data_IF_238679114295
#
_entry.id   IF_238679114295
#
_cell.length_a   1.000
_cell.length_b   1.000
_cell.length_c   1.000
_cell.angle_alpha   90.00
_cell.angle_beta   90.00
_cell.angle_gamma   90.00
#
_symmetry.space_group_name_H-M   'P 1'
#
loop_
_entity.id
_entity.type
_entity.pdbx_description
1 polymer ?
#
# COMPACT_ATOMS: atom_id res chain seq x y z
N UNK A 1 5.17 -19.11 -5.16
CA UNK A 1 4.26 -20.09 -4.41
C UNK A 1 2.62 -20.15 -5.19
N UNK A 2 2.15 -19.09 -5.21
CA UNK A 2 0.62 -19.09 -5.72
C UNK A 2 0.83 -19.45 -7.21
N UNK A 3 1.75 -19.55 -7.97
CA UNK A 3 1.98 -20.47 -9.24
C UNK A 3 2.20 -21.84 -8.92
N UNK A 4 2.82 -22.16 -7.98
CA UNK A 4 3.16 -23.48 -7.65
C UNK A 4 2.45 -24.29 -7.55
N UNK A 5 1.23 -23.77 -6.53
CA UNK A 5 0.60 -24.12 -5.99
C UNK A 5 -1.16 -24.28 -6.36
N UNK A 6 -1.20 -23.05 -8.24
CA UNK A 6 -2.30 -23.23 -8.55
C UNK A 6 -2.19 -23.81 -10.06
N UNK A 7 -0.77 -24.11 -10.49
CA UNK A 7 -0.44 -24.31 -11.86
C UNK A 7 -0.65 -23.30 -12.63
N UNK A 8 -0.79 -22.17 -12.78
CA UNK A 8 -1.29 -21.11 -13.11
C UNK A 8 -0.49 -19.99 -13.19
N UNK A 9 -0.16 -19.11 -14.46
CA UNK A 9 1.08 -18.09 -14.74
C UNK A 9 0.55 -16.67 -14.54
N UNK A 10 -0.45 -16.29 -14.56
CA UNK A 10 -1.17 -14.99 -14.66
C UNK A 10 -0.61 -14.41 -13.07
N UNK A 11 -0.49 -13.09 -13.61
CA UNK A 11 -0.79 -11.99 -11.92
C UNK A 11 -2.17 -11.50 -11.80
N UNK A 12 -2.81 -11.12 -11.15
CA UNK A 12 -4.06 -9.89 -10.90
C UNK A 12 -3.72 -8.92 -9.77
N UNK A 13 -3.40 -7.95 -10.44
CA UNK A 13 -3.16 -6.61 -8.54
C UNK A 13 -4.16 -5.88 -8.75
N UNK A 14 -4.32 -4.62 -8.15
CA UNK A 14 -4.67 -3.05 -8.21
C UNK A 14 -4.10 -2.20 -9.07
N UNK A 15 -4.73 -1.64 -9.88
CA UNK A 15 -4.33 -0.48 -10.62
C UNK A 15 -4.12 0.33 -9.44
N UNK A 16 -2.36 0.81 -10.28
CA UNK A 16 -1.87 2.09 -9.70
C UNK A 16 -1.28 1.35 -8.35
N UNK A 17 -1.02 0.28 -8.21
CA UNK A 17 -0.45 0.12 -6.72
C UNK A 17 0.67 -0.84 -7.07
N UNK A 18 1.59 -0.43 -6.47
CA UNK A 18 3.68 -0.96 -6.39
C UNK A 18 3.68 -2.30 -5.46
N UNK A 19 4.24 -3.02 -5.96
CA UNK A 19 4.76 -4.50 -4.95
C UNK A 19 5.88 -4.43 -5.24
N UNK A 20 7.16 -4.10 -5.39
CA UNK A 20 8.85 -4.05 -5.71
C UNK A 20 8.63 -4.11 -7.25
N UNK A 21 9.97 -4.25 -6.91
CA UNK A 21 11.23 -4.66 -8.45
C UNK A 21 10.69 -5.85 -8.85
N UNK A 22 9.83 -6.17 -9.65
CA UNK A 22 9.21 -8.00 -10.00
C UNK A 22 9.02 -7.38 -11.16
N UNK A 23 8.98 -7.76 -12.33
CA UNK A 23 8.81 -7.65 -13.93
C UNK A 23 7.20 -7.74 -14.11
N UNK A 24 6.77 -8.46 -13.79
CA UNK A 24 5.24 -9.01 -13.47
C UNK A 24 3.94 -8.28 -12.83
N UNK A 25 5.02 -6.99 -11.75
CA UNK A 25 4.06 -6.46 -11.18
C UNK A 25 4.72 -5.19 -11.23
N UNK A 26 5.63 -4.81 -11.95
CA UNK A 26 6.04 -3.79 -12.89
C UNK A 26 4.86 -3.48 -14.04
N UNK A 27 3.86 -3.24 -13.59
CA UNK A 27 2.80 -3.29 -14.59
C UNK A 27 1.44 -2.30 -14.00
N UNK A 28 1.67 -1.43 -14.72
CA UNK A 28 -0.06 -0.37 -14.35
C UNK A 28 0.30 0.47 -12.97
N UNK A 29 1.67 0.58 -12.52
CA UNK A 29 2.40 1.34 -11.04
C UNK A 29 1.55 2.98 -11.72
N UNK A 30 0.81 3.44 -12.35
CA UNK A 30 0.48 4.74 -12.56
C UNK A 30 1.06 5.64 -13.11
N UNK A 31 2.91 5.97 -13.70
CA UNK A 31 3.18 7.12 -14.33
C UNK A 31 2.78 6.68 -15.94
N UNK A 32 1.83 5.55 -16.02
CA UNK A 32 1.52 5.40 -17.38
C UNK A 32 0.52 6.16 -17.61
N UNK A 33 0.52 6.86 -19.26
CA UNK A 33 -0.70 7.75 -19.24
C UNK A 33 -1.70 7.07 -19.90
N UNK A 34 -2.75 6.51 -18.78
CA UNK A 34 -3.84 5.55 -19.36
C UNK A 34 -4.66 7.12 -19.27
N UNK A 35 -5.23 7.50 -20.02
CA UNK A 35 -6.69 8.33 -20.50
C UNK A 35 -7.97 7.76 -20.45
N UNK A 36 -8.24 6.11 -20.32
CA UNK A 36 -8.93 5.24 -20.96
C UNK A 36 -10.33 5.56 -19.48
N UNK A 37 -11.41 5.74 -20.14
CA UNK A 37 -12.32 5.36 -18.44
C UNK A 37 -13.04 3.55 -18.50
N UNK A 38 -12.64 2.68 -19.20
CA UNK A 38 -12.78 1.54 -19.22
C UNK A 38 -12.04 0.56 -17.63
N UNK A 39 -12.93 1.12 -16.92
CA UNK A 39 -12.10 0.09 -15.44
C UNK A 39 -11.93 -1.32 -15.53
N UNK A 40 -12.55 -2.29 -16.40
CA UNK A 40 -12.85 -3.61 -16.57
C UNK A 40 -11.53 -4.19 -17.72
N UNK A 41 -11.35 -2.74 -18.23
CA UNK A 41 -9.82 -3.45 -19.19
C UNK A 41 -8.83 -2.80 -19.02
N UNK A 42 -7.95 -2.45 -17.92
CA UNK A 42 -6.94 -1.66 -17.80
C UNK A 42 -5.45 -2.14 -18.65
N UNK A 43 -5.24 -1.22 -19.31
CA UNK A 43 -4.12 -1.63 -20.25
C UNK A 43 -3.27 -2.67 -19.42
N UNK A 44 -2.34 -3.46 -20.15
CA UNK A 44 -0.87 -4.01 -19.23
C UNK A 44 0.18 -2.86 -19.56
N UNK A 45 0.47 -2.02 -19.17
CA UNK A 45 1.69 -1.13 -19.57
C UNK A 45 2.75 -1.42 -18.34
N UNK A 46 3.88 -1.54 -19.24
CA UNK A 46 5.02 -1.52 -18.66
C UNK A 46 5.28 -0.44 -17.68
N UNK A 47 5.60 -0.13 -16.38
CA UNK A 47 6.53 0.77 -15.65
C UNK A 47 7.40 1.44 -16.19
N UNK A 48 8.39 0.89 -17.06
CA UNK A 48 9.65 1.01 -17.60
C UNK A 48 10.21 0.41 -18.57
N UNK A 49 11.05 0.93 -19.63
CA UNK A 49 11.57 0.08 -20.54
C UNK A 49 12.54 -1.47 -20.34
N UNK A 50 12.86 -2.56 -20.82
CA UNK A 50 13.04 -3.29 -20.68
C UNK A 50 12.05 -4.37 -19.90
N UNK A 51 11.10 -3.93 -19.88
CA UNK A 51 10.52 -5.33 -19.23
C UNK A 51 9.88 -6.36 -20.48
N UNK A 52 9.37 -7.27 -20.39
CA UNK A 52 9.03 -8.17 -21.86
C UNK A 52 7.24 -8.23 -21.98
N UNK A 53 7.37 -7.63 -23.46
CA UNK A 53 5.68 -7.56 -23.38
C UNK A 53 5.00 -9.07 -22.86
N UNK A 54 5.65 -9.96 -23.24
CA UNK A 54 4.96 -11.21 -22.85
C UNK A 54 4.75 -11.41 -21.25
N UNK A 55 5.87 -10.36 -20.34
CA UNK A 55 5.38 -10.72 -18.94
C UNK A 55 4.31 -9.78 -19.04
N UNK A 56 4.53 -8.22 -19.43
CA UNK A 56 3.36 -7.68 -19.14
C UNK A 56 2.10 -7.87 -19.28
N UNK A 57 1.58 -8.93 -20.90
CA UNK A 57 0.24 -9.04 -20.46
C UNK A 57 -0.23 -10.63 -20.03
N UNK A 58 0.74 -11.23 -18.82
CA UNK A 58 0.57 -12.19 -17.52
C UNK A 58 -0.36 -11.63 -16.66
N UNK A 59 -0.06 -9.93 -16.41
CA UNK A 59 -0.65 -9.25 -15.17
C UNK A 59 -2.06 -8.39 -16.10
N UNK A 60 -3.38 -8.82 -14.81
CA UNK A 60 -4.34 -7.39 -15.38
C UNK A 60 -4.27 -6.82 -13.63
N UNK A 61 -4.54 -5.65 -14.23
CA UNK A 61 -5.01 -4.86 -13.12
C UNK A 61 -6.49 -4.90 -12.99
N UNK A 62 -7.11 -4.48 -11.75
CA UNK A 62 -7.88 -4.25 -11.35
C UNK A 62 -9.00 -3.04 -10.42
N UNK A 63 -9.89 -1.90 -10.63
CA UNK A 63 -9.75 -1.00 -9.86
C UNK A 63 -10.06 -1.26 -8.02
N UNK A 64 -8.93 -0.81 -6.67
CA UNK A 64 -9.70 -0.60 -5.64
C UNK A 64 -10.91 -0.06 -5.00
N UNK A 65 -11.48 -0.71 -4.46
CA UNK A 65 -13.22 -0.63 -4.13
C UNK A 65 -14.18 -0.92 -4.30
N UNK A 66 -13.41 -1.77 -5.65
CA UNK A 66 -14.82 -2.01 -6.91
C UNK A 66 -14.55 -3.28 -6.61
N UNK A 67 -15.48 -4.31 -5.94
CA UNK A 67 -15.46 -5.79 -5.68
C UNK A 67 -15.94 -6.64 -7.13
N UNK A 68 -17.03 -5.86 -7.52
CA UNK A 68 -18.07 -6.03 -8.92
C UNK A 68 -17.42 -5.80 -10.19
N UNK A 69 -15.88 -5.02 -10.32
CA UNK A 69 -15.29 -5.38 -11.27
C UNK A 69 -14.47 -5.94 -11.07
N UNK A 70 -13.63 -6.57 -9.80
CA UNK A 70 -12.60 -7.82 -10.35
C UNK A 70 -13.69 -9.40 -9.93
N UNK A 71 -15.16 -9.47 -9.80
CA UNK A 71 -15.29 -10.50 -9.93
C UNK A 71 -16.18 -11.04 -11.20
N UNK A 72 -15.97 -9.65 -11.83
CA UNK A 72 -16.72 -9.72 -13.36
C UNK A 72 -15.61 -10.01 -14.71
N UNK A 73 -14.23 -9.69 -13.72
CA UNK A 73 -13.01 -9.47 -14.63
C UNK A 73 -12.51 -10.88 -14.67
N UNK A 74 -13.01 -11.36 -13.40
CA UNK A 74 -12.32 -13.33 -12.77
C UNK A 74 -13.27 -13.97 -13.95
N UNK A 75 -14.32 -13.79 -14.14
CA UNK A 75 -15.35 -14.39 -14.61
C UNK A 75 -15.05 -14.38 -16.34
N UNK A 76 -14.79 -13.31 -16.41
CA UNK A 76 -14.18 -13.22 -17.94
C UNK A 76 -12.81 -14.05 -18.23
N UNK A 77 -11.68 -14.20 -17.21
CA UNK A 77 -10.93 -14.77 -17.84
C UNK A 77 -10.58 -15.77 -17.46
N UNK A 78 -11.36 -16.56 -16.70
CA UNK A 78 -12.07 -18.07 -16.56
C UNK A 78 -13.07 -18.47 -18.25
N UNK A 79 -13.98 -17.46 -18.37
CA UNK A 79 -13.94 -18.04 -19.64
C UNK A 79 -13.46 -18.42 -21.04
N UNK A 80 -12.29 -17.32 -20.66
CA UNK A 80 -10.88 -17.59 -21.20
C UNK A 80 -9.57 -18.38 -21.54
N UNK A 81 -9.97 -19.05 -20.46
CA UNK A 81 -9.12 -20.06 -19.65
C UNK A 81 -7.70 -19.93 -18.99
N UNK A 82 -7.85 -18.15 -18.73
CA UNK A 82 -7.02 -17.27 -18.14
C UNK A 82 -6.61 -17.12 -16.83
N UNK A 83 -7.40 -17.63 -16.12
CA UNK A 83 -7.33 -17.06 -14.36
C UNK A 83 -6.33 -17.31 -13.92
N UNK A 84 -6.15 -15.90 -13.11
CA UNK A 84 -4.34 -15.67 -12.83
C UNK A 84 -4.30 -16.53 -11.53
N UNK A 85 -2.75 -16.85 -11.21
CA UNK A 85 -2.95 -17.55 -10.15
C UNK A 85 -3.07 -16.84 -9.00
N UNK A 86 -3.20 -15.80 -8.77
CA UNK A 86 -2.98 -15.26 -7.83
C UNK A 86 -3.64 -13.14 -8.21
N UNK A 87 -4.48 -12.45 -7.04
CA UNK A 87 -4.27 -11.37 -7.02
C UNK A 87 -3.53 -10.84 -5.55
N UNK A 88 -2.47 -10.01 -5.99
CA UNK A 88 -1.46 -8.95 -5.03
C UNK A 88 -2.44 -7.68 -4.74
N UNK A 89 -2.18 -7.32 -3.44
CA UNK A 89 -2.68 -5.98 -3.52
C UNK A 89 -2.39 -5.50 -1.80
N UNK A 90 -2.40 -4.42 -1.76
CA UNK A 90 -2.12 -3.80 -0.03
C UNK A 90 -3.97 -3.60 0.26
N UNK A 91 -4.14 -4.26 1.64
CA UNK A 91 -5.39 -3.77 2.27
C UNK A 91 -5.82 -2.60 2.39
N UNK A 92 -5.09 -1.65 2.47
CA UNK A 92 -5.25 -0.12 2.12
C UNK A 92 -4.19 0.13 1.10
N UNK A 93 -4.15 0.76 0.58
CA UNK A 93 -3.38 1.78 -0.80
C UNK A 93 -2.74 2.50 -0.39
N UNK A 94 -1.19 2.57 -0.45
CA UNK A 94 -0.29 3.16 0.17
C UNK A 94 0.66 4.39 -0.68
N UNK A 95 0.71 3.94 -1.63
CA UNK A 95 1.58 4.28 -2.39
C UNK A 95 0.80 5.26 -3.65
N UNK A 96 0.15 5.43 -3.10
CA UNK A 96 -1.00 6.97 -3.45
C UNK A 96 -1.89 7.81 -2.38
N UNK A 97 -0.71 8.19 -1.74
CA UNK A 97 -1.53 8.36 0.00
C UNK A 97 -2.11 7.81 0.32
N UNK A 98 -3.26 7.89 0.87
CA UNK A 98 -4.01 6.44 1.96
C UNK A 98 -4.99 6.61 1.33
N UNK A 99 -5.32 5.74 0.89
CA UNK A 99 -6.35 5.03 0.15
C UNK A 99 -7.26 3.80 1.19
N UNK A 100 -8.08 3.94 1.95
CA UNK A 100 -8.79 3.34 2.58
C UNK A 100 -9.35 2.32 2.44
N UNK A 101 -9.89 0.89 2.53
CA UNK A 101 -10.98 -0.08 1.88
C UNK A 101 -12.58 0.21 2.66
N UNK A 102 -13.11 0.61 1.37
CA UNK A 102 -14.32 0.93 1.45
C UNK A 102 -15.48 -0.43 2.34
N UNK A 103 -16.28 -0.14 3.35
CA UNK A 103 -16.57 -0.95 4.06
C UNK A 103 -17.44 -2.22 3.16
N UNK A 104 -16.83 -3.81 3.84
CA UNK A 104 -16.93 -4.99 3.15
C UNK A 104 -16.50 -4.62 2.27
N UNK A 105 -15.55 -4.42 1.67
CA UNK A 105 -14.61 -4.42 0.27
C UNK A 105 -13.95 -5.84 0.85
N UNK A 106 -12.90 -5.42 1.49
CA UNK A 106 -12.13 -6.54 1.55
C UNK A 106 -12.86 -8.30 1.81
N UNK A 107 -14.05 -8.11 2.85
CA UNK A 107 -14.49 -9.35 2.74
C UNK A 107 -14.59 -9.61 1.39
N UNK A 108 -15.45 -9.03 0.55
CA UNK A 108 -15.81 -9.70 -0.81
C UNK A 108 -14.77 -10.06 -1.69
N UNK A 109 -13.80 -9.39 -1.13
CA UNK A 109 -12.42 -9.63 -2.13
C UNK A 109 -11.61 -11.41 -2.01
N UNK A 110 -12.02 -11.71 -0.31
CA UNK A 110 -11.88 -12.40 0.15
C UNK A 110 -12.58 -13.66 -0.56
N UNK A 111 -14.28 -13.64 -0.44
CA UNK A 111 -15.08 -13.82 -1.13
C UNK A 111 -15.31 -14.81 -2.53
N UNK A 112 -14.67 -13.63 -3.04
CA UNK A 112 -14.46 -13.87 -4.88
C UNK A 112 -13.30 -14.53 -4.91
N UNK A 113 -12.14 -14.39 -4.13
CA UNK A 113 -10.62 -14.69 -4.45
C UNK A 113 -11.02 -16.42 -3.86
N UNK A 114 -11.65 -16.71 -3.19
CA UNK A 114 -12.14 -17.81 -2.87
C UNK A 114 -13.02 -18.95 -3.56
N UNK A 115 -13.84 -18.34 -3.90
CA UNK A 115 -15.47 -18.40 -5.15
C UNK A 115 -14.03 -18.84 -6.80
N UNK A 116 -13.20 -18.47 -7.18
CA UNK A 116 -12.47 -18.78 -8.44
C UNK A 116 -10.96 -19.37 -7.79
N UNK A 117 -10.99 -19.90 -6.88
CA UNK A 117 -9.43 -20.36 -6.44
C UNK A 117 -8.26 -19.78 -6.27
N UNK A 118 -8.47 -18.41 -6.51
CA UNK A 118 -7.46 -17.38 -6.82
C UNK A 118 -7.02 -17.19 -5.37
N UNK A 119 -5.22 -17.53 -5.34
CA UNK A 119 -4.29 -16.80 -4.38
C UNK A 119 -4.85 -16.01 -3.78
N UNK A 120 -4.77 -15.04 -2.44
CA UNK A 120 -5.04 -13.93 -2.20
C UNK A 120 -4.04 -13.32 -1.37
N UNK A 121 -2.71 -12.52 -1.68
CA UNK A 121 -1.69 -11.82 -1.50
C UNK A 121 -1.83 -10.75 -1.19
N UNK A 122 -1.70 -10.32 0.50
CA UNK A 122 -1.99 -8.74 0.57
C UNK A 122 -0.49 -8.76 1.10
N UNK A 123 -0.01 -7.40 0.50
CA UNK A 123 0.73 -6.87 0.13
C UNK A 123 1.19 -6.07 1.85
N UNK A 124 1.97 -6.28 2.94
CA UNK A 124 2.03 -5.69 4.00
C UNK A 124 3.23 -4.97 3.81
N UNK A 125 3.97 -5.06 3.02
CA UNK A 125 5.34 -4.11 2.73
C UNK A 125 5.54 -2.53 3.30
N UNK A 126 4.22 -1.72 3.69
CA UNK A 126 3.90 -0.56 3.88
C UNK A 126 2.71 -0.31 5.36
N UNK A 127 2.22 -1.56 5.51
CA UNK A 127 1.59 -1.30 6.75
C UNK A 127 1.87 -2.67 7.86
N UNK A 128 2.45 -3.43 7.67
CA UNK A 128 3.03 -4.99 8.59
C UNK A 128 3.40 -3.65 9.36
N UNK A 129 3.55 -4.00 10.74
CA UNK A 129 4.05 -3.85 12.43
C UNK A 129 4.14 -2.11 12.01
N UNK A 130 3.45 -1.83 11.09
CA UNK A 130 3.20 -0.19 11.04
C UNK A 130 1.50 0.24 11.36
N UNK A 131 0.82 -0.31 11.01
CA UNK A 131 -0.65 -0.22 11.50
C UNK A 131 -1.46 -1.15 12.81
N UNK A 132 -0.86 -2.17 13.10
CA UNK A 132 -0.82 -3.19 13.86
C UNK A 132 0.11 -3.91 14.46
N UNK A 133 -0.14 -4.72 15.54
CA UNK A 133 1.33 -5.90 15.30
C UNK A 133 1.31 -7.03 14.45
N UNK A 134 -0.20 -7.30 13.95
CA UNK A 134 -0.31 -7.86 12.90
C UNK A 134 -0.64 -7.85 11.27
N UNK A 135 -0.11 -6.24 11.54
CA UNK A 135 -0.18 -5.80 10.06
C UNK A 135 -2.13 -5.15 10.00
N UNK A 136 -2.32 -4.88 8.55
CA UNK A 136 -3.80 -4.38 8.28
C UNK A 136 -4.28 -5.22 8.43
N UNK A 137 -3.62 -6.87 8.17
CA UNK A 137 -4.63 -8.14 8.32
C UNK A 137 -5.00 -8.07 9.51
N UNK A 138 -4.36 -7.87 10.82
CA UNK A 138 -5.22 -7.99 12.24
C UNK A 138 -6.08 -6.71 12.16
N UNK A 139 -5.86 -5.85 11.74
CA UNK A 139 -7.17 -4.29 11.75
C UNK A 139 -8.05 -4.32 10.82
N UNK A 140 -7.89 -5.26 9.57
CA UNK A 140 -9.16 -4.83 9.35
C UNK A 140 -9.58 -6.67 9.31
N UNK A 141 -9.09 -7.64 10.05
CA UNK A 141 -9.58 -8.96 10.09
C UNK A 141 -9.78 -9.75 9.17
N UNK A 142 -8.98 -9.89 8.33
CA UNK A 142 -8.59 -10.51 7.14
C UNK A 142 -8.18 -11.32 7.48
N UNK A 143 -8.43 -12.66 6.00
CA UNK A 143 -7.57 -14.05 6.60
C UNK A 143 -6.91 -14.22 4.72
N UNK A 144 -5.31 -13.46 4.49
CA UNK A 144 -5.27 -13.97 3.24
C UNK A 144 -4.61 -15.27 3.18
N UNK A 145 -4.15 -15.88 1.99
CA UNK A 145 -3.37 -16.73 1.80
C UNK A 145 -1.76 -17.00 1.85
N UNK A 146 -1.52 -15.62 1.72
CA UNK A 146 -0.03 -15.23 1.74
C UNK A 146 -0.08 -13.37 2.09
N UNK A 147 0.80 -13.19 3.15
CA UNK A 147 1.38 -11.98 2.91
C UNK A 147 2.87 -11.69 3.02
N UNK A 148 3.11 -10.44 2.72
CA UNK A 148 4.25 -10.29 2.35
C UNK A 148 4.69 -8.97 3.65
N UNK A 149 6.01 -9.21 3.94
CA UNK A 149 6.79 -8.15 5.00
C UNK A 149 8.17 -7.67 4.26
N UNK A 150 7.95 -6.11 4.75
CA UNK A 150 9.62 -6.11 4.34
C UNK A 150 9.33 -4.61 5.58
N UNK A 151 10.48 -3.18 5.65
CA UNK A 151 10.43 -2.03 5.75
C UNK A 151 10.51 -2.15 7.16
N UNK A 152 9.49 -1.92 7.50
CA UNK A 152 9.56 -1.75 9.00
C UNK A 152 10.01 -3.42 10.11
N UNK A 153 9.76 -4.21 9.31
CA UNK A 153 9.85 -5.88 10.01
C UNK A 153 11.96 -5.69 10.40
N UNK A 154 12.47 -5.07 9.43
CA UNK A 154 14.15 -4.87 9.76
C UNK A 154 14.90 -3.92 10.53
N UNK A 155 13.66 -2.69 11.20
CA UNK A 155 14.04 -1.63 11.68
C UNK A 155 15.63 -0.97 11.08
N UNK A 156 15.57 -0.67 9.70
CA UNK A 156 16.51 -0.66 9.42
C UNK A 156 17.32 -1.29 8.36
N UNK A 157 17.53 -2.60 9.06
CA UNK A 157 18.66 -3.52 8.28
C UNK A 157 17.58 -3.78 6.89
N UNK A 158 17.61 -4.20 5.92
CA UNK A 158 17.36 -4.51 4.86
C UNK A 158 16.84 -6.15 5.09
N UNK A 159 15.38 -6.34 4.87
CA UNK A 159 14.50 -7.71 5.66
C UNK A 159 13.45 -7.78 5.05
N UNK A 160 13.27 -8.83 4.39
CA UNK A 160 11.73 -9.09 3.74
C UNK A 160 11.36 -10.68 4.47
N UNK A 161 9.99 -10.76 4.38
CA UNK A 161 9.61 -11.96 4.81
C UNK A 161 8.03 -12.11 3.84
N UNK A 162 8.06 -13.20 3.95
CA UNK A 162 6.92 -14.16 3.64
C UNK A 162 6.28 -15.19 4.32
N UNK A 163 5.01 -14.66 4.70
CA UNK A 163 4.15 -15.82 5.69
C UNK A 163 2.90 -16.24 4.44
N UNK A 164 2.52 -16.98 5.19
CA UNK A 164 1.05 -17.63 4.39
C UNK A 164 0.83 -19.23 5.48
N UNK A 165 -0.17 -19.88 4.90
CA UNK A 165 -1.29 -20.98 5.18
C UNK A 165 -0.06 -22.32 4.86
N UNK A 166 -0.60 -23.33 5.70
CA UNK A 166 0.92 -24.60 5.43
C UNK A 166 0.55 -24.85 4.09
N UNK A 167 -0.81 -25.45 3.46
CA UNK A 167 -1.35 -25.64 2.18
C UNK A 167 -0.71 -24.59 1.07
N UNK A 168 0.02 -23.14 1.17
CA UNK A 168 0.39 -22.65 0.58
C UNK A 168 2.38 -22.78 0.52
N UNK A 169 2.37 -23.32 1.88
CA UNK A 169 3.89 -23.37 2.42
C UNK A 169 4.43 -25.27 1.63
N UNK A 170 3.05 -25.58 1.19
CA UNK A 170 3.93 -27.00 0.93
C UNK A 170 4.58 -27.71 0.33
N UNK A 171 4.41 -26.45 -0.94
CA UNK A 171 5.71 -26.20 -2.51
C UNK A 171 6.53 -26.10 -1.77
N UNK A 172 6.95 -25.18 -1.26
CA UNK A 172 8.81 -24.41 -0.62
C UNK A 172 9.22 -25.92 0.17
N UNK A 173 8.17 -26.65 1.20
CA UNK A 173 9.10 -27.37 2.26
C UNK A 173 9.42 -28.90 0.92
N UNK A 174 8.39 -29.43 -0.05
CA UNK A 174 8.86 -30.54 -0.91
C UNK A 174 9.89 -29.61 -2.02
N UNK A 175 10.25 -28.69 -2.11
CA UNK A 175 11.32 -28.29 -2.64
C UNK A 175 11.17 -27.31 -3.97
N UNK A 176 9.66 -27.98 -4.16
CA UNK A 176 8.94 -27.72 -5.89
C UNK A 176 8.84 -25.94 -6.20
N UNK A 177 9.03 -25.30 -4.67
CA UNK A 177 9.26 -23.92 -5.33
C UNK A 177 10.88 -23.76 -4.71
N UNK A 178 12.03 -23.34 -5.33
CA UNK A 178 13.20 -23.33 -4.84
C UNK A 178 13.43 -21.88 -4.81
N UNK A 179 13.08 -21.59 -2.63
CA UNK A 179 13.25 -20.16 -2.28
C UNK A 179 14.27 -20.58 -1.72
N UNK A 180 15.35 -20.11 -2.28
CA UNK A 180 16.93 -19.72 -1.36
C UNK A 180 17.20 -18.24 -2.24
N UNK A 181 18.87 -17.71 -1.24
CA UNK A 181 19.38 -16.49 -1.46
C UNK A 181 20.65 -17.26 -0.31
N UNK A 182 21.98 -16.18 -0.88
CA UNK A 182 23.08 -16.15 0.10
C UNK A 182 23.19 -15.33 1.23
N UNK A 183 21.77 -14.20 1.49
CA UNK A 183 21.40 -13.58 2.51
C UNK A 183 20.28 -13.99 3.15
N UNK A 184 19.77 -14.67 2.46
CA UNK A 184 18.41 -15.43 3.57
C UNK A 184 18.59 -15.69 4.79
N UNK A 185 17.93 -15.30 5.69
CA UNK A 185 17.90 -15.67 7.02
C UNK A 185 19.45 -15.23 7.62
N UNK A 186 19.82 -14.20 7.01
CA UNK A 186 21.32 -14.06 7.86
C UNK A 186 21.24 -13.24 9.22
N UNK A 187 22.25 -13.78 10.21
CA UNK A 187 22.52 -13.49 11.50
C UNK A 187 21.56 -11.72 11.54
N UNK A 188 22.34 -10.85 11.05
CA UNK A 188 22.05 -9.70 11.74
C UNK A 188 20.92 -8.93 11.14
N UNK A 189 19.85 -9.29 10.42
CA UNK A 189 18.87 -9.01 9.96
C UNK A 189 18.08 -9.96 10.49
N UNK A 190 17.96 -10.93 11.22
CA UNK A 190 17.38 -11.80 12.19
C UNK A 190 17.64 -11.18 13.40
N UNK A 191 18.66 -10.93 13.90
CA UNK A 191 18.71 -10.38 15.03
C UNK A 191 18.20 -8.78 15.14
N UNK A 192 18.21 -8.16 14.54
CA UNK A 192 17.55 -6.83 14.11
C UNK A 192 16.09 -6.77 14.17
N UNK A 193 15.46 -8.08 12.93
CA UNK A 193 13.97 -8.25 13.03
C UNK A 193 13.67 -8.78 14.47
N UNK A 194 13.68 -9.65 15.08
CA UNK A 194 13.62 -9.94 16.51
C UNK A 194 13.83 -8.90 17.63
N UNK A 195 14.83 -8.33 17.34
CA UNK A 195 14.91 -6.93 18.35
C UNK A 195 13.89 -5.83 18.53
N UNK A 196 13.44 -5.64 16.72
CA UNK A 196 11.98 -4.95 16.60
C UNK A 196 10.70 -5.58 17.46
N UNK A 197 10.32 -6.71 16.77
CA UNK A 197 9.52 -7.45 17.30
C UNK A 197 9.14 -8.13 18.96
N UNK A 198 10.28 -8.02 19.66
CA UNK A 198 10.48 -8.29 20.82
C UNK A 198 10.54 -7.38 22.09
N UNK A 199 11.37 -5.90 21.49
CA UNK A 199 11.57 -4.62 22.51
C UNK A 199 11.30 -3.26 22.10
N UNK A 200 10.86 -3.09 20.70
CA UNK A 200 10.72 -2.02 20.20
C UNK A 200 9.05 -1.85 19.46
N UNK A 201 7.98 -2.52 18.99
CA UNK A 201 6.80 -2.77 18.56
C UNK A 201 6.31 -2.97 19.60
N UNK A 202 6.24 -2.45 20.60
CA UNK A 202 5.52 -2.97 21.64
C UNK A 202 3.94 -2.18 22.09
N UNK A 203 2.68 -3.14 23.12
CA UNK A 203 1.24 -2.24 23.00
C UNK A 203 1.42 -0.76 22.82
N UNK A 204 2.61 -0.07 23.82
CA UNK A 204 2.64 1.20 24.43
C UNK A 204 3.65 2.00 22.88
N UNK A 205 4.25 1.07 22.30
CA UNK A 205 4.90 1.97 21.06
C UNK A 205 3.55 2.23 19.85
N UNK A 206 2.38 1.12 19.53
CA UNK A 206 1.28 1.38 18.98
C UNK A 206 0.55 2.39 19.72
N UNK A 207 0.32 2.36 20.77
CA UNK A 207 -0.67 3.50 21.67
C UNK A 207 -0.04 4.88 21.81
N UNK A 208 1.17 4.84 21.62
CA UNK A 208 1.81 6.43 21.59
C UNK A 208 1.72 6.43 19.95
N UNK A 209 1.91 5.77 18.80
CA UNK A 209 1.71 6.02 17.75
C UNK A 209 0.43 6.89 17.05
N UNK A 210 -0.60 5.84 17.68
CA UNK A 210 -1.62 6.16 17.23
C UNK A 210 -2.41 7.50 17.92
N UNK A 211 -1.70 7.90 19.32
CA UNK A 211 -2.05 9.17 19.93
C UNK A 211 -1.33 10.47 18.83
N UNK A 212 -0.34 9.82 18.11
CA UNK A 212 0.87 10.98 17.16
C UNK A 212 0.13 11.80 16.04
N UNK A 213 -0.70 10.36 15.39
CA UNK A 213 -1.43 10.19 14.29
C UNK A 213 -2.64 11.15 14.24
N UNK A 214 -3.32 11.09 15.45
CA UNK A 214 -4.34 11.51 16.15
C UNK A 214 -4.44 12.97 15.82
N UNK A 215 -3.51 13.31 16.72
CA UNK A 215 -3.41 15.06 16.85
C UNK A 215 -2.86 15.27 15.57
N UNK A 216 -2.03 14.54 14.44
CA UNK A 216 -1.70 15.57 13.42
C UNK A 216 -3.09 14.88 12.32
N UNK A 217 -3.84 14.20 12.73
CA UNK A 217 -4.60 14.24 11.57
C UNK A 217 -6.37 15.62 12.14
N UNK A 218 -6.29 15.41 13.38
CA UNK A 218 -7.35 15.83 14.02
C UNK A 218 -7.03 17.80 13.89
N UNK A 219 -5.30 18.10 14.04
CA UNK A 219 -5.17 19.17 14.12
C UNK A 219 -5.29 19.54 12.54
N UNK A 220 -4.20 18.86 11.34
CA UNK A 220 -4.50 19.56 10.16
C UNK A 220 -6.19 19.52 8.93
N UNK A 221 -7.09 18.30 10.14
CA UNK A 221 -8.53 18.76 9.89
C UNK A 221 -8.77 20.03 9.98
N UNK A 222 -8.99 20.17 11.55
CA UNK A 222 -9.09 21.70 11.72
C UNK A 222 -8.47 22.91 11.11
N UNK A 223 -7.43 22.88 10.81
CA UNK A 223 -6.85 23.88 10.11
C UNK A 223 -7.17 23.98 8.63
N UNK A 224 -7.53 22.77 7.70
CA UNK A 224 -8.20 22.73 6.56
C UNK A 224 -9.67 23.40 6.68
N UNK A 225 -10.27 22.90 7.40
CA UNK A 225 -11.67 23.94 7.91
C UNK A 225 -11.82 25.07 8.34
N UNK A 226 -10.72 25.83 8.96
CA UNK A 226 -10.52 26.72 9.75
C UNK A 226 -10.13 28.32 8.12
N UNK A 227 -9.06 27.50 7.19
CA UNK A 227 -9.12 28.60 6.08
C UNK A 227 -9.88 27.70 4.88
N UNK A 228 -10.88 26.54 4.99
CA UNK A 228 -11.80 26.17 3.87
C UNK A 228 -10.68 25.67 2.70
N UNK A 229 -9.91 24.90 3.07
CA UNK A 229 -9.19 24.24 1.86
C UNK A 229 -10.03 23.20 1.07
N UNK A 230 -9.69 23.18 -0.13
CA UNK A 230 -10.28 21.94 -0.90
C UNK A 230 -9.18 20.64 -0.37
N UNK A 231 -9.12 20.22 0.31
CA UNK A 231 -8.52 19.09 1.02
C UNK A 231 -9.44 18.30 2.24
N UNK A 232 -8.65 17.75 2.44
CA UNK A 232 -8.91 16.47 4.21
C UNK A 232 -7.83 15.73 4.44
N UNK A 233 -7.75 15.17 5.87
CA UNK A 233 -6.70 14.34 6.26
C UNK A 233 -7.50 13.15 6.98
N UNK A 234 -6.76 12.32 5.98
CA UNK A 234 -6.63 10.87 6.21
C UNK A 234 -5.66 9.82 6.82
N UNK A 235 -5.78 9.06 7.30
CA UNK A 235 -4.70 8.42 8.14
C UNK A 235 -5.41 7.05 9.00
N UNK A 236 -3.94 6.38 9.20
CA UNK A 236 -4.56 4.71 9.59
C UNK A 236 -3.22 4.69 10.96
N UNK A 237 -3.55 4.56 12.20
CA UNK A 237 -2.48 3.87 12.71
C UNK A 237 -1.20 5.02 12.79
N UNK A 238 0.26 4.86 12.36
CA UNK A 238 1.14 5.88 12.18
C UNK A 238 1.11 6.44 11.10
N UNK A 239 0.31 6.23 10.05
CA UNK A 239 0.50 6.77 8.73
C UNK A 239 -0.49 7.86 8.45
N UNK A 240 -0.54 9.24 7.85
CA UNK A 240 -1.76 9.81 7.35
C UNK A 240 -1.15 10.74 6.25
N UNK A 241 -2.28 11.47 5.66
CA UNK A 241 -1.95 12.35 4.35
C UNK A 241 -2.67 13.51 4.85
N UNK A 242 -2.22 14.65 4.29
CA UNK A 242 -3.26 15.70 3.85
C UNK A 242 -3.19 15.49 2.31
N UNK A 243 -4.62 15.23 2.01
CA UNK A 243 -5.48 14.84 0.38
C UNK A 243 -5.77 16.09 0.09
N UNK A 244 -5.52 16.84 -0.98
CA UNK A 244 -5.38 18.27 -1.60
C UNK A 244 -6.47 17.50 -2.68
N UNK A 245 -7.91 17.41 -2.03
CA UNK A 245 -8.60 16.91 -3.17
C UNK A 245 -10.58 17.65 -2.82
N UNK A 246 -11.33 17.91 -3.99
CA UNK A 246 -12.63 18.43 -3.52
C UNK A 246 -13.64 17.36 -2.90
N UNK A 247 -13.21 16.06 -3.62
CA UNK A 247 -14.19 14.61 -3.42
C UNK A 247 -12.80 13.15 -2.49
N UNK A 248 -13.47 12.78 -2.15
CA UNK A 248 -12.68 11.67 -1.32
C UNK A 248 -12.17 10.94 -2.42
N UNK A 249 -10.80 10.97 -2.33
CA UNK A 249 -10.34 9.62 -3.49
C UNK A 249 -10.56 8.18 -2.22
N UNK A 250 -11.04 7.10 -3.61
CA UNK A 250 -11.22 5.86 -3.32
C UNK A 250 -10.64 5.15 -3.95
N UNK A 251 -10.16 5.13 -5.14
CA UNK A 251 -9.04 4.56 -5.87
C UNK A 251 -8.20 5.35 -6.92
N UNK A 252 -7.32 4.53 -7.58
CA UNK A 252 -5.84 5.10 -8.36
C UNK A 252 -7.28 6.37 -9.91
N UNK A 253 -7.58 5.96 -9.82
CA UNK A 253 -8.29 6.38 -11.00
C UNK A 253 -8.63 8.08 -10.25
N UNK A 254 -9.87 8.57 -9.39
CA UNK A 254 -9.54 9.00 -8.75
C UNK A 254 -8.40 10.12 -7.97
N UNK A 255 -7.73 9.27 -7.34
CA UNK A 255 -6.41 9.50 -6.84
C UNK A 255 -5.71 10.76 -8.47
N UNK A 256 -5.21 9.84 -9.44
CA UNK A 256 -4.93 10.65 -10.45
C UNK A 256 -5.71 11.69 -10.78
N UNK A 257 -6.99 11.98 -11.03
CA UNK A 257 -8.03 13.01 -11.44
C UNK A 257 -7.56 14.17 -9.93
N UNK A 258 -7.80 13.59 -8.80
CA UNK A 258 -7.81 14.65 -7.91
C UNK A 258 -6.42 15.39 -7.86
N UNK A 259 -4.86 14.69 -8.44
CA UNK A 259 -4.05 15.03 -8.17
C UNK A 259 -3.42 17.11 -8.61
N UNK A 260 -2.95 17.38 -7.81
CA UNK A 260 -2.65 18.73 -7.86
C UNK A 260 -0.95 19.23 -8.18
N UNK A 261 -0.33 18.54 -9.09
CA UNK A 261 0.74 18.30 -9.15
C UNK A 261 1.81 19.56 -8.91
N UNK A 262 1.59 20.77 -8.83
CA UNK A 262 2.66 22.00 -8.52
C UNK A 262 2.22 22.28 -6.95
N UNK A 263 0.75 21.85 -6.44
CA UNK A 263 0.70 22.36 -5.10
C UNK A 263 1.41 21.09 -4.08
N UNK A 264 1.73 19.60 -4.68
CA UNK A 264 2.40 18.70 -3.69
C UNK A 264 4.26 18.93 -4.05
N UNK A 265 4.23 19.82 -5.01
CA UNK A 265 5.97 19.58 -5.34
C UNK A 265 6.22 21.49 -4.15
N UNK A 266 4.88 22.38 -4.66
CA UNK A 266 5.25 23.45 -3.56
C UNK A 266 5.27 22.64 -1.58
N UNK A 267 4.14 21.93 -1.19
CA UNK A 267 4.26 21.16 -0.25
C UNK A 267 5.67 21.04 0.17
N UNK A 268 5.68 19.91 -0.37
CA UNK A 268 6.92 19.20 -0.45
C UNK A 268 8.11 20.58 -0.04
N UNK A 269 8.21 21.06 -0.96
CA UNK A 269 9.60 22.29 -0.81
C UNK A 269 9.29 23.43 0.54
N UNK A 270 7.74 23.87 0.92
CA UNK A 270 7.44 24.82 1.50
C UNK A 270 7.93 23.73 3.20
N UNK A 271 7.25 22.44 3.25
CA UNK A 271 8.24 21.32 4.81
C UNK A 271 9.39 21.27 4.74
N UNK A 272 10.65 21.09 3.46
CA UNK A 272 11.65 21.04 3.43
C UNK A 272 12.69 22.36 4.05
N UNK A 273 12.16 23.42 3.74
CA UNK A 273 12.51 24.65 4.04
C UNK A 273 12.29 25.38 5.78
N UNK A 274 11.38 24.40 6.02
CA UNK A 274 11.16 24.38 7.39
C UNK A 274 11.62 23.03 8.47
N UNK A 275 12.29 22.71 8.21
CA UNK A 275 13.08 21.37 8.80
C UNK A 275 12.29 20.48 8.71
N UNK A 276 11.57 19.91 8.10
CA UNK A 276 10.62 18.72 7.59
C UNK A 276 10.99 17.97 6.95
N UNK A 277 11.13 16.72 7.09
CA UNK A 277 11.91 15.68 5.60
C UNK A 277 10.92 15.06 5.72
N UNK A 278 9.99 15.30 4.19
CA UNK A 278 9.31 14.12 4.02
C UNK A 278 9.99 13.56 2.57
N UNK A 279 9.42 12.19 2.36
CA UNK A 279 9.34 11.86 1.49
C UNK A 279 9.18 12.65 -0.10
N UNK A 280 10.29 12.94 -1.17
CA UNK A 280 10.12 13.28 -2.12
C UNK A 280 8.82 12.58 -3.09
N UNK A 281 8.32 13.02 -3.98
CA UNK A 281 7.04 12.68 -4.74
C UNK A 281 5.33 12.86 -4.61
N UNK A 282 4.68 11.90 -4.96
CA UNK A 282 3.20 12.52 -4.95
C UNK A 282 2.49 11.41 -3.82
N UNK A 283 3.16 10.82 -3.86
CA UNK A 283 2.63 9.73 -2.74
C UNK A 283 2.59 9.85 -1.36
N UNK A 284 2.80 10.92 -0.90
CA UNK A 284 3.57 11.38 0.40
C UNK A 284 2.57 11.17 1.86
N UNK A 285 2.19 9.63 2.32
CA UNK A 285 1.76 9.55 3.46
C UNK A 285 2.93 9.80 4.16
N UNK A 286 2.93 10.78 5.72
CA UNK A 286 3.67 10.63 7.07
C UNK A 286 3.55 9.01 7.12
N UNK A 287 4.81 8.72 7.61
CA UNK A 287 5.63 7.39 8.58
C UNK A 287 5.57 7.95 10.08
N UNK A 288 4.87 8.06 11.09
CA UNK A 288 5.54 7.99 12.58
C UNK A 288 6.58 7.20 13.17
N UNK A 289 7.66 7.71 13.74
CA UNK A 289 8.18 7.16 14.05
C UNK A 289 8.29 6.91 15.84
N UNK A 290 8.26 5.74 16.70
CA UNK A 290 7.97 6.00 17.98
C UNK A 290 9.53 7.05 18.71
N UNK A 291 10.04 7.48 18.19
CA UNK A 291 11.05 8.34 18.80
C UNK A 291 10.48 10.13 18.41
N UNK A 292 9.59 10.02 17.34
CA UNK A 292 8.80 11.12 17.81
C UNK A 292 7.79 11.64 18.62
N UNK A 293 7.60 13.41 18.80
CA UNK A 293 7.38 13.58 20.17
C UNK A 293 6.00 14.73 19.85
N UNK A 294 4.49 14.53 20.47
CA UNK A 294 3.82 15.91 20.24
C UNK A 294 4.29 16.70 19.99
N UNK A 295 5.30 17.32 20.26
CA UNK A 295 6.11 18.81 19.85
C UNK A 295 6.87 18.42 18.20
N UNK A 296 6.98 17.45 18.02
CA UNK A 296 7.09 17.24 16.31
C UNK A 296 5.79 17.08 15.78
N UNK A 297 5.03 16.32 16.23
CA UNK A 297 3.45 16.99 15.65
C UNK A 297 2.94 18.17 15.70
N UNK A 298 3.09 19.12 16.75
CA UNK A 298 2.99 20.56 17.00
C UNK A 298 3.53 21.21 15.82
N UNK A 299 4.63 20.67 15.47
CA UNK A 299 5.50 21.98 14.41
C UNK A 299 5.03 21.63 13.40
N UNK A 300 4.97 19.99 12.93
CA UNK A 300 4.21 19.38 11.65
C UNK A 300 3.22 20.55 10.86
N UNK A 301 2.16 20.55 12.17
CA UNK A 301 1.12 21.26 12.00
C UNK A 301 1.12 22.84 11.94
N UNK A 302 1.98 23.47 13.02
CA UNK A 302 2.69 25.33 12.29
C UNK A 302 3.03 25.78 10.96
N UNK A 303 3.92 24.34 10.72
CA UNK A 303 4.13 24.48 9.39
C UNK A 303 3.10 24.23 8.05
N UNK A 304 1.65 23.59 8.57
CA UNK A 304 1.10 23.65 7.32
C UNK A 304 -0.03 24.49 7.65
N UNK A 305 -0.21 25.10 8.96
CA UNK A 305 -1.24 26.10 8.96
C UNK A 305 -0.54 27.26 8.35
N UNK A 306 1.03 27.61 8.33
CA UNK A 306 1.34 29.02 7.49
C UNK A 306 1.31 28.53 6.05
N UNK A 307 1.32 27.64 5.74
CA UNK A 307 0.89 27.13 4.24
C UNK A 307 -0.18 27.82 3.88
N UNK A 308 -1.11 26.74 4.34
CA UNK A 308 -2.77 27.11 4.69
C UNK A 308 -3.32 28.78 4.39
N UNK A 309 -2.19 29.76 5.03
CA UNK A 309 -2.66 31.14 5.25
C UNK A 309 -1.94 31.53 4.06
N UNK A 310 -1.20 31.23 3.43
CA UNK A 310 -0.59 31.23 1.90
C UNK A 310 -1.23 31.14 0.82
N UNK A 311 -2.08 30.21 0.96
CA UNK A 311 -2.75 29.32 0.24
C UNK A 311 -4.38 30.15 0.18
N UNK A 312 -4.54 30.96 0.88
CA UNK A 312 -5.96 31.49 0.99
C UNK A 312 -5.42 32.94 0.81
N UNK A 313 -4.57 33.70 0.91
CA UNK A 313 -4.31 34.66 0.48
C UNK A 313 -4.80 35.55 -0.75
#
# INVERSE_FOLDING_TARGET
>A
IARAVTGRDGVMKIFGSYHGHHDYVMVDIGLSVYEGNDREHYPSIAYGKGIPDPVTQMTTAVPFNDAGVLERRLAALQQEGRLPACLIMEAAMMNCGVILPEPGYLAEVRRITKRFGVVWIVDEVKTGLTVAAGGATELFGIEPDLVCLAKALGAGIPTGAIGGSEEMWSVVDSGDVYMVGTFNGNPLAMAAARANLERVMTPDAYAHLGRLNDQLLDGAQGIIDRYRLAAYAVGIQSKGVITFAQSKVVDYDSYKTAQQKELIDLVWLWNMNRGIFSTPGRDEEWTLSIAMTPADADHYLGVFEELAAELTR
#
